data_IF_832010197799
#
_entry.id   IF_832010197799
#
_cell.length_a   1.000
_cell.length_b   1.000
_cell.length_c   1.000
_cell.angle_alpha   90.00
_cell.angle_beta   90.00
_cell.angle_gamma   90.00
#
_symmetry.space_group_name_H-M   'P 1'
#
loop_
_entity.id
_entity.type
_entity.pdbx_description
1 polymer ?
#
# COMPACT_ATOMS: atom_id res chain seq x y z
N UNK A 1 -64.14 5.62 -7.66
CA UNK A 1 -63.73 6.73 -8.73
C UNK A 1 -62.71 7.74 -7.80
N UNK A 2 -61.30 8.55 -8.61
CA UNK A 2 -60.55 8.69 -8.63
C UNK A 2 -59.07 8.83 -8.60
N UNK A 3 -59.00 9.07 -10.08
CA UNK A 3 -57.71 8.32 -11.12
C UNK A 3 -56.95 9.86 -10.52
N UNK A 4 -55.45 9.98 -9.86
CA UNK A 4 -55.13 10.59 -9.98
C UNK A 4 -53.49 10.64 -10.77
N UNK A 5 -53.31 11.39 -11.47
CA UNK A 5 -52.36 11.34 -12.84
C UNK A 5 -50.77 11.23 -12.37
N UNK A 6 -50.44 10.50 -12.66
CA UNK A 6 -48.28 10.50 -12.64
C UNK A 6 -47.84 11.47 -13.70
N UNK A 7 -47.45 13.19 -13.11
CA UNK A 7 -46.90 13.69 -13.81
C UNK A 7 -44.50 12.94 -14.41
N UNK A 8 -44.77 12.87 -15.36
CA UNK A 8 -43.38 12.42 -16.11
C UNK A 8 -42.38 13.56 -15.69
N UNK A 9 -40.96 12.99 -15.71
CA UNK A 9 -39.91 13.78 -15.16
C UNK A 9 -39.54 14.54 -16.60
N UNK A 10 -39.26 15.69 -16.45
CA UNK A 10 -38.77 16.56 -17.08
C UNK A 10 -36.65 16.01 -17.56
N UNK A 11 -36.56 16.10 -18.70
CA UNK A 11 -35.20 15.95 -18.96
C UNK A 11 -34.45 16.96 -18.64
N UNK A 12 -33.23 16.86 -18.22
CA UNK A 12 -32.34 18.10 -18.08
C UNK A 12 -32.03 18.84 -19.26
N UNK A 13 -31.72 19.87 -19.60
CA UNK A 13 -31.44 21.24 -20.52
C UNK A 13 -29.94 21.19 -20.55
N UNK A 14 -29.70 20.65 -21.79
CA UNK A 14 -28.31 20.37 -22.24
C UNK A 14 -27.77 21.66 -22.41
N UNK A 15 -26.64 22.22 -21.86
CA UNK A 15 -26.04 23.80 -21.80
C UNK A 15 -24.84 23.53 -22.72
N UNK A 16 -25.17 24.06 -24.29
CA UNK A 16 -23.77 24.44 -24.71
C UNK A 16 -22.25 25.44 -24.26
N UNK A 17 -21.11 24.97 -24.61
CA UNK A 17 -19.99 25.35 -24.04
C UNK A 17 -19.81 26.85 -25.17
N UNK A 18 -19.46 27.88 -24.16
CA UNK A 18 -18.67 28.96 -24.78
C UNK A 18 -17.97 28.62 -25.88
N UNK A 19 -18.57 29.54 -26.91
CA UNK A 19 -16.85 29.49 -28.05
C UNK A 19 -15.14 30.44 -27.47
N UNK A 20 -14.47 29.79 -28.19
CA UNK A 20 -13.40 30.30 -28.30
C UNK A 20 -12.88 31.16 -29.11
N UNK A 21 -13.27 32.67 -29.23
CA UNK A 21 -12.46 33.85 -29.80
C UNK A 21 -11.59 34.34 -29.16
N UNK A 22 -10.57 34.43 -29.90
CA UNK A 22 -9.43 35.32 -29.62
C UNK A 22 -8.01 34.56 -29.24
N UNK A 23 -7.60 33.86 -30.63
CA UNK A 23 -5.71 33.58 -30.68
C UNK A 23 -5.41 34.77 -31.56
N UNK A 24 -4.70 35.35 -30.94
CA UNK A 24 -3.71 36.01 -32.20
C UNK A 24 -2.82 35.45 -33.18
N UNK A 25 -2.64 35.76 -34.49
CA UNK A 25 -2.20 35.07 -35.55
C UNK A 25 -0.75 35.65 -35.58
N UNK A 26 0.47 35.06 -35.37
CA UNK A 26 1.75 35.16 -35.77
C UNK A 26 1.86 35.39 -37.11
N UNK A 27 3.13 36.85 -37.51
CA UNK A 27 3.11 37.26 -38.24
C UNK A 27 4.02 36.11 -39.24
N UNK A 28 4.55 35.99 -40.20
CA UNK A 28 5.32 35.22 -41.26
C UNK A 28 6.22 36.47 -41.82
N UNK A 29 7.42 36.49 -41.11
CA UNK A 29 8.88 36.96 -42.28
C UNK A 29 9.06 36.51 -42.98
N UNK A 30 9.08 36.77 -44.65
CA UNK A 30 9.24 36.10 -45.57
C UNK A 30 11.43 36.03 -45.27
N UNK A 31 12.11 35.51 -46.37
CA UNK A 31 13.30 35.58 -46.28
C UNK A 31 13.82 36.72 -47.67
N UNK A 32 14.75 37.35 -46.35
CA UNK A 32 15.84 38.54 -47.78
C UNK A 32 16.92 37.44 -47.82
N UNK A 33 17.39 37.66 -48.87
CA UNK A 33 18.03 37.53 -49.51
C UNK A 33 19.37 38.25 -49.89
N UNK A 34 20.76 37.79 -49.64
CA UNK A 34 22.01 38.39 -50.29
C UNK A 34 23.03 37.26 -50.19
N UNK A 35 23.80 37.74 -51.52
CA UNK A 35 24.64 37.04 -52.54
C UNK A 35 26.10 37.01 -51.66
N UNK A 36 26.79 36.46 -52.25
CA UNK A 36 27.90 35.64 -51.71
C UNK A 36 29.16 36.37 -51.59
N UNK A 37 30.32 36.11 -50.94
CA UNK A 37 31.39 36.27 -50.83
C UNK A 37 32.53 35.61 -50.71
N UNK A 38 33.66 35.36 -51.63
CA UNK A 38 34.59 33.94 -51.98
C UNK A 38 35.51 34.11 -51.36
N UNK A 39 36.32 33.29 -51.02
CA UNK A 39 37.31 32.51 -49.87
C UNK A 39 38.50 33.22 -48.94
N UNK A 40 38.62 32.88 -48.19
CA UNK A 40 40.01 32.95 -47.37
C UNK A 40 40.84 31.59 -46.98
N UNK A 41 41.64 30.80 -47.47
CA UNK A 41 42.23 29.86 -47.25
C UNK A 41 43.25 30.33 -45.64
N UNK A 42 42.52 29.25 -44.74
CA UNK A 42 43.92 29.01 -43.52
C UNK A 42 43.68 27.86 -42.82
N UNK A 43 44.54 27.26 -43.28
CA UNK A 43 45.50 26.28 -42.12
C UNK A 43 44.43 24.89 -41.87
N UNK A 44 45.15 24.12 -41.99
CA UNK A 44 44.99 22.84 -41.33
C UNK A 44 45.22 22.77 -39.84
N UNK A 45 44.16 22.62 -39.13
CA UNK A 45 44.19 22.44 -37.30
C UNK A 45 44.27 21.28 -37.16
N UNK A 46 45.02 20.50 -36.87
CA UNK A 46 45.17 18.75 -36.40
C UNK A 46 43.76 18.70 -35.44
N UNK A 47 42.46 17.95 -35.59
CA UNK A 47 42.21 17.24 -34.76
C UNK A 47 42.31 16.76 -33.97
N UNK A 48 42.06 16.84 -32.96
CA UNK A 48 42.36 15.90 -31.25
C UNK A 48 41.10 14.77 -31.46
N UNK A 49 41.32 13.46 -31.22
CA UNK A 49 40.49 12.46 -31.02
C UNK A 49 40.34 12.45 -29.56
N UNK A 50 39.22 13.34 -29.15
CA UNK A 50 39.23 13.68 -27.53
C UNK A 50 37.12 13.46 -27.84
N UNK A 51 37.06 13.09 -28.53
CA UNK A 51 34.99 12.82 -28.49
C UNK A 51 34.63 11.56 -28.78
N UNK A 52 36.17 10.79 -28.62
CA UNK A 52 35.46 9.35 -29.21
C UNK A 52 35.04 8.13 -27.53
N UNK A 53 36.31 9.04 -26.73
CA UNK A 53 36.27 8.30 -24.90
C UNK A 53 35.06 8.74 -24.37
N UNK A 54 34.37 9.89 -24.15
CA UNK A 54 33.66 10.15 -23.82
C UNK A 54 32.34 9.59 -23.68
N UNK A 55 31.86 9.26 -25.07
CA UNK A 55 30.39 8.54 -25.38
C UNK A 55 30.31 6.86 -25.36
N UNK A 56 31.84 6.58 -25.23
CA UNK A 56 32.04 5.66 -24.80
C UNK A 56 31.68 5.05 -23.21
N UNK A 57 32.59 5.64 -22.49
CA UNK A 57 32.18 5.45 -20.91
C UNK A 57 30.82 5.43 -20.53
N UNK A 58 30.00 6.52 -21.64
CA UNK A 58 28.43 7.11 -21.08
C UNK A 58 27.29 5.85 -21.29
N UNK A 59 28.32 5.04 -22.49
CA UNK A 59 27.65 4.02 -23.07
C UNK A 59 27.39 2.67 -22.14
N UNK A 60 28.98 2.42 -21.35
CA UNK A 60 29.46 1.40 -20.50
C UNK A 60 28.85 1.62 -19.30
N UNK A 61 28.54 2.62 -19.10
CA UNK A 61 27.42 3.16 -17.58
C UNK A 61 26.11 2.77 -17.39
N UNK A 62 26.36 2.64 -18.58
CA UNK A 62 24.44 2.81 -19.05
C UNK A 62 24.19 1.10 -19.14
N UNK A 63 24.94 0.28 -19.91
CA UNK A 63 25.05 -1.22 -20.10
C UNK A 63 25.43 -1.87 -18.26
N UNK A 64 26.23 -1.36 -17.95
CA UNK A 64 26.50 -1.25 -16.35
C UNK A 64 24.99 -1.18 -15.22
N UNK A 65 24.23 0.07 -15.81
CA UNK A 65 23.13 -0.04 -15.30
C UNK A 65 21.81 -1.23 -15.55
N UNK A 66 21.70 -1.29 -16.45
CA UNK A 66 20.80 -2.29 -17.03
C UNK A 66 20.87 -3.34 -17.02
N UNK A 67 22.61 -3.68 -16.31
CA UNK A 67 23.22 -5.48 -15.79
C UNK A 67 22.46 -5.50 -14.75
N UNK A 68 22.85 -4.04 -14.18
CA UNK A 68 22.30 -4.19 -12.14
C UNK A 68 20.75 -4.37 -12.41
N UNK A 69 20.10 -4.09 -13.38
CA UNK A 69 18.42 -4.43 -13.03
C UNK A 69 17.93 -5.44 -13.77
N UNK A 70 18.84 -6.09 -14.53
CA UNK A 70 18.92 -7.92 -14.51
C UNK A 70 19.17 -8.91 -13.56
N UNK A 71 20.02 -8.16 -12.17
CA UNK A 71 20.66 -8.89 -11.19
C UNK A 71 18.62 -9.11 -9.76
N UNK A 72 17.92 -8.11 -10.59
CA UNK A 72 16.58 -8.28 -10.15
C UNK A 72 16.09 -9.49 -9.97
N UNK A 73 16.50 -10.39 -9.10
CA UNK A 73 15.74 -11.76 -8.62
C UNK A 73 14.71 -11.57 -8.42
N UNK A 74 13.27 -11.40 -9.43
CA UNK A 74 11.79 -11.18 -8.64
C UNK A 74 11.49 -12.23 -7.75
N UNK A 75 11.96 -13.92 -7.71
CA UNK A 75 11.59 -14.83 -6.83
C UNK A 75 12.12 -14.45 -5.59
N UNK A 76 13.39 -13.32 -4.77
CA UNK A 76 13.53 -12.78 -3.70
C UNK A 76 12.59 -12.25 -3.27
N UNK A 77 11.58 -11.72 -3.86
CA UNK A 77 10.27 -11.25 -3.56
C UNK A 77 9.39 -12.02 -2.54
N UNK A 78 9.45 -13.29 -2.73
CA UNK A 78 8.60 -14.25 -2.06
C UNK A 78 9.15 -15.19 -1.39
N UNK A 79 7.96 -15.38 -0.24
CA UNK A 79 9.08 -15.93 1.12
C UNK A 79 9.20 -17.30 0.45
N UNK A 80 10.63 -17.80 1.55
CA UNK A 80 10.89 -19.39 1.33
C UNK A 80 11.10 -20.47 2.69
N UNK A 81 10.91 -21.22 2.73
CA UNK A 81 11.16 -22.00 4.20
C UNK A 81 12.06 -21.55 4.36
N UNK A 82 13.37 -21.43 4.12
CA UNK A 82 14.76 -21.75 5.48
C UNK A 82 14.82 -19.69 4.98
N UNK A 83 14.65 -19.00 4.05
CA UNK A 83 15.22 -17.83 4.35
C UNK A 83 14.06 -16.74 4.93
N UNK A 84 12.75 -16.82 4.60
CA UNK A 84 11.43 -16.60 5.55
C UNK A 84 10.61 -16.92 5.99
N UNK A 85 11.31 -18.23 7.32
CA UNK A 85 9.85 -19.02 7.40
C UNK A 85 8.72 -18.63 8.19
N UNK A 86 8.86 -17.31 8.65
CA UNK A 86 7.63 -17.25 9.47
C UNK A 86 6.78 -16.61 8.27
N UNK A 87 6.95 -15.61 7.45
CA UNK A 87 6.10 -15.19 6.36
C UNK A 87 5.80 -16.57 5.68
N UNK A 88 6.86 -17.36 5.06
CA UNK A 88 6.32 -18.56 4.25
C UNK A 88 5.09 -19.91 4.91
N UNK A 89 5.49 -20.06 6.33
CA UNK A 89 4.35 -20.48 7.06
C UNK A 89 3.27 -19.88 7.35
N UNK A 90 3.46 -18.55 7.57
CA UNK A 90 1.92 -17.91 7.83
C UNK A 90 0.95 -17.94 6.45
N UNK A 91 2.03 -17.70 4.87
CA UNK A 91 1.23 -17.22 3.64
C UNK A 91 0.35 -18.46 3.69
N UNK A 92 1.16 -19.74 3.87
CA UNK A 92 0.79 -21.01 3.52
C UNK A 92 -0.47 -21.35 4.52
N UNK A 93 -0.67 -21.00 5.62
CA UNK A 93 -1.78 -21.04 6.95
C UNK A 93 -3.25 -20.10 6.15
N UNK A 94 -2.70 -18.58 5.79
CA UNK A 94 -3.90 -17.94 5.48
C UNK A 94 -3.97 -18.66 4.04
N UNK A 95 -3.93 -19.51 3.17
CA UNK A 95 -4.00 -19.86 2.00
C UNK A 95 -5.01 -20.89 1.91
N UNK A 96 -4.40 -21.78 3.23
CA UNK A 96 -5.21 -22.80 3.41
C UNK A 96 -6.51 -22.43 4.35
N UNK A 97 -6.96 -20.88 5.11
CA UNK A 97 -7.95 -20.44 5.63
C UNK A 97 -8.71 -19.60 4.50
N UNK A 98 -7.87 -19.45 3.71
CA UNK A 98 -8.66 -19.04 2.33
C UNK A 98 -9.29 -19.58 1.64
N UNK A 99 -8.79 -21.03 1.32
CA UNK A 99 -9.47 -21.79 0.41
C UNK A 99 -10.79 -23.33 1.36
N UNK A 100 -10.11 -22.74 2.35
CA UNK A 100 -11.28 -23.22 3.45
C UNK A 100 -12.71 -21.77 3.41
N UNK A 101 -12.69 -20.87 3.48
CA UNK A 101 -13.67 -19.60 3.01
C UNK A 101 -14.05 -19.60 1.88
N UNK A 102 -13.46 -19.87 0.85
CA UNK A 102 -13.75 -20.44 -0.52
C UNK A 102 -14.57 -21.15 -0.99
N UNK A 103 -14.29 -22.56 -0.63
CA UNK A 103 -15.16 -23.72 -0.45
C UNK A 103 -16.35 -24.83 0.16
N UNK A 104 -16.01 -24.32 1.73
CA UNK A 104 -16.80 -24.39 2.68
C UNK A 104 -17.94 -23.78 2.50
N UNK A 105 -18.93 -24.51 3.36
CA UNK A 105 -20.50 -24.61 3.43
C UNK A 105 -20.45 -22.51 3.66
N UNK A 106 -21.18 -21.73 3.02
CA UNK A 106 -21.09 -20.06 3.80
C UNK A 106 -22.09 -19.95 5.09
N UNK A 107 -22.38 -21.06 5.47
CA UNK A 107 -22.84 -20.67 6.85
C UNK A 107 -21.67 -20.90 8.07
N UNK A 108 -21.10 -22.02 7.92
CA UNK A 108 -19.98 -22.50 8.07
C UNK A 108 -18.85 -21.51 8.45
N UNK A 109 -18.55 -20.35 7.35
CA UNK A 109 -17.92 -19.66 7.23
C UNK A 109 -17.80 -18.25 7.92
N UNK A 110 -19.54 -18.18 7.43
CA UNK A 110 -19.71 -16.96 8.70
C UNK A 110 -20.05 -17.11 9.94
N UNK A 111 -20.23 -18.20 10.50
CA UNK A 111 -20.07 -18.44 12.24
C UNK A 111 -18.43 -18.15 12.43
N UNK A 112 -17.29 -18.49 11.69
CA UNK A 112 -16.21 -18.73 12.57
C UNK A 112 -15.54 -17.71 11.86
N UNK A 113 -16.06 -16.41 10.81
CA UNK A 113 -15.78 -15.58 10.60
C UNK A 113 -16.20 -14.47 12.54
N UNK A 114 -17.50 -14.53 12.88
CA UNK A 114 -17.72 -14.16 14.32
C UNK A 114 -17.71 -14.66 15.60
N UNK A 115 -17.25 -15.87 15.11
CA UNK A 115 -16.62 -16.31 16.18
C UNK A 115 -15.10 -15.91 16.25
N UNK A 116 -14.47 -15.19 15.17
CA UNK A 116 -12.89 -15.08 15.04
C UNK A 116 -13.10 -13.37 15.04
N UNK A 117 -14.04 -12.84 15.56
CA UNK A 117 -14.23 -11.44 15.46
C UNK A 117 -13.16 -10.80 16.57
N UNK A 118 -12.85 -9.27 16.59
CA UNK A 118 -12.04 -8.99 17.42
C UNK A 118 -13.19 -8.11 17.90
N UNK A 119 -14.06 -7.90 17.84
CA UNK A 119 -15.30 -7.14 18.60
C UNK A 119 -15.32 -6.95 19.75
N UNK A 120 -15.62 -6.10 20.39
CA UNK A 120 -15.55 -5.53 22.16
C UNK A 120 -16.42 -7.01 23.05
N UNK A 121 -17.45 -7.28 22.37
CA UNK A 121 -18.17 -8.59 23.28
C UNK A 121 -17.40 -9.71 23.36
N UNK A 122 -16.55 -10.48 22.16
CA UNK A 122 -16.03 -11.36 22.02
C UNK A 122 -14.73 -11.16 22.78
N UNK A 123 -13.78 -9.80 22.86
CA UNK A 123 -12.48 -9.69 23.46
C UNK A 123 -12.99 -8.55 24.94
N UNK A 124 -13.96 -8.99 25.25
CA UNK A 124 -14.48 -9.40 27.11
C UNK A 124 -14.48 -10.35 27.55
N UNK A 125 -14.94 -11.80 26.55
CA UNK A 125 -15.13 -13.12 26.90
C UNK A 125 -13.64 -13.45 26.58
N UNK A 126 -13.28 -13.41 25.68
CA UNK A 126 -12.00 -14.53 24.90
C UNK A 126 -10.85 -13.88 24.22
N UNK A 127 -10.40 -12.64 25.18
CA UNK A 127 -9.26 -11.73 24.10
C UNK A 127 -8.01 -12.06 23.85
N UNK A 128 -6.97 -13.67 24.22
CA UNK A 128 -6.48 -14.21 23.63
C UNK A 128 -6.77 -15.00 22.35
N UNK A 129 -8.19 -15.46 22.35
CA UNK A 129 -8.36 -16.25 21.24
C UNK A 129 -8.60 -16.03 20.30
N UNK A 130 -9.53 -15.11 19.88
CA UNK A 130 -10.00 -13.47 18.99
C UNK A 130 -9.21 -12.93 18.33
N UNK A 131 -8.10 -12.12 19.06
CA UNK A 131 -6.86 -12.26 18.77
C UNK A 131 -6.40 -12.60 17.91
N UNK A 132 -5.94 -14.70 18.18
CA UNK A 132 -5.04 -14.92 17.53
C UNK A 132 -5.93 -15.45 16.05
N UNK A 133 -7.05 -15.82 16.73
CA UNK A 133 -7.83 -16.27 15.16
C UNK A 133 -9.12 -15.02 14.35
N UNK A 134 -8.86 -13.57 14.70
CA UNK A 134 -8.90 -12.86 13.46
C UNK A 134 -7.66 -12.88 12.82
N UNK A 135 -6.41 -12.90 13.34
CA UNK A 135 -5.41 -12.81 12.14
C UNK A 135 -5.28 -14.09 11.67
N UNK A 136 -5.98 -14.67 11.26
CA UNK A 136 -6.25 -16.23 10.42
C UNK A 136 -6.84 -16.00 9.31
N UNK A 137 -7.45 -14.53 8.91
CA UNK A 137 -8.11 -14.63 7.92
C UNK A 137 -7.67 -13.23 7.05
N UNK A 138 -8.04 -13.15 5.72
CA UNK A 138 -7.65 -12.35 4.77
C UNK A 138 -9.12 -11.77 4.00
N UNK A 139 -9.44 -10.27 4.88
CA UNK A 139 -10.56 -9.50 4.57
C UNK A 139 -10.38 -9.32 2.91
N UNK A 140 -11.68 -9.27 1.96
CA UNK A 140 -11.21 -9.55 0.51
C UNK A 140 -10.78 -10.80 0.04
N UNK A 141 -10.13 -11.62 0.88
CA UNK A 141 -9.17 -13.09 0.26
C UNK A 141 -8.29 -12.90 -0.50
N UNK A 142 -7.85 -13.88 -1.14
CA UNK A 142 -6.82 -13.81 -1.83
C UNK A 142 -5.64 -12.38 -2.90
N UNK A 143 -6.91 -12.40 -2.96
CA UNK A 143 -6.56 -11.12 -4.30
C UNK A 143 -6.86 -9.95 -3.44
N UNK A 144 -6.78 -9.28 -2.26
CA UNK A 144 -7.21 -8.04 -1.79
C UNK A 144 -5.60 -7.82 -1.79
N UNK A 145 -5.32 -6.69 -1.61
CA UNK A 145 -4.35 -5.76 -1.96
C UNK A 145 -3.28 -5.82 -0.02
N UNK A 146 -4.14 -6.42 0.44
CA UNK A 146 -3.65 -6.84 2.18
C UNK A 146 -2.78 -8.05 1.88
N UNK A 147 -3.25 -8.95 0.93
CA UNK A 147 -2.64 -10.01 0.67
C UNK A 147 -1.69 -10.22 -0.02
N UNK A 148 -1.41 -9.27 -1.02
CA UNK A 148 -0.32 -8.96 -1.32
C UNK A 148 1.10 -8.36 -0.58
N UNK A 149 0.28 -6.62 0.09
CA UNK A 149 1.24 -6.62 1.38
C UNK A 149 2.04 -7.22 1.84
N UNK A 150 0.77 -8.60 2.17
CA UNK A 150 1.16 -9.15 3.37
C UNK A 150 2.70 -9.93 2.82
N UNK A 151 2.31 -10.85 1.73
CA UNK A 151 3.53 -11.61 1.04
C UNK A 151 4.79 -10.36 0.73
N UNK A 152 4.56 -9.06 0.41
CA UNK A 152 6.06 -8.38 -0.62
C UNK A 152 6.40 -8.00 1.45
N UNK A 153 5.50 -7.04 1.71
CA UNK A 153 6.45 -6.67 2.85
C UNK A 153 6.78 -7.18 4.21
N UNK A 154 6.58 -8.76 4.09
CA UNK A 154 6.43 -9.41 5.65
C UNK A 154 7.68 -10.54 4.87
N UNK A 155 7.55 -10.41 4.02
CA UNK A 155 8.93 -11.06 3.20
C UNK A 155 10.36 -10.08 3.44
N UNK A 156 10.19 -8.99 2.92
CA UNK A 156 11.27 -7.50 2.60
C UNK A 156 11.60 -7.61 4.02
N UNK A 157 10.78 -7.40 5.01
CA UNK A 157 10.87 -7.41 6.58
C UNK A 157 11.68 -7.89 7.52
N UNK A 158 11.22 -9.50 6.77
CA UNK A 158 12.05 -10.84 7.77
C UNK A 158 13.29 -11.00 7.25
N UNK A 159 13.62 -10.98 6.02
CA UNK A 159 14.73 -11.13 5.51
C UNK A 159 15.68 -9.75 6.25
N UNK A 160 15.43 -8.45 6.88
CA UNK A 160 16.34 -7.30 7.26
C UNK A 160 16.45 -7.48 8.99
N UNK A 161 15.57 -8.03 9.52
CA UNK A 161 15.00 -7.96 11.21
C UNK A 161 14.56 -9.43 11.00
N UNK A 162 14.84 -10.57 10.85
CA UNK A 162 14.36 -11.71 10.71
C UNK A 162 12.99 -12.71 11.50
N UNK A 163 13.25 -13.45 11.53
CA UNK A 163 11.57 -13.97 11.63
C UNK A 163 10.70 -13.81 12.90
N UNK A 164 11.03 -13.78 14.13
CA UNK A 164 10.87 -13.15 15.20
C UNK A 164 10.58 -12.34 15.59
N UNK A 165 11.17 -11.37 14.95
CA UNK A 165 11.28 -9.63 15.17
C UNK A 165 9.93 -9.27 14.29
N UNK A 166 9.91 -9.75 12.84
CA UNK A 166 8.96 -9.61 12.25
C UNK A 166 7.36 -10.19 12.62
N UNK A 167 7.46 -10.97 13.05
CA UNK A 167 6.34 -11.63 14.18
C UNK A 167 5.80 -10.68 14.75
N UNK A 168 6.63 -10.07 15.90
CA UNK A 168 6.83 -9.28 17.20
C UNK A 168 6.00 -8.06 16.69
N UNK A 169 6.63 -6.93 15.24
CA UNK A 169 6.24 -5.99 14.66
C UNK A 169 4.78 -6.24 14.30
N UNK A 170 4.71 -7.62 13.78
CA UNK A 170 3.26 -7.74 13.02
C UNK A 170 1.66 -7.78 13.93
N UNK A 171 2.28 -8.95 15.24
CA UNK A 171 1.47 -8.99 16.19
C UNK A 171 1.26 -7.15 17.10
N UNK A 172 2.52 -6.64 16.96
CA UNK A 172 2.47 -6.21 18.04
C UNK A 172 1.41 -5.41 17.85
N UNK A 173 1.24 -4.43 16.01
CA UNK A 173 0.73 -3.59 15.03
C UNK A 173 -1.08 -4.21 15.32
N UNK A 174 -1.54 -5.12 15.08
CA UNK A 174 -2.19 -6.34 15.16
C UNK A 174 -3.23 -5.94 16.57
N UNK A 175 -2.36 -6.46 17.48
CA UNK A 175 -3.12 -6.29 18.89
C UNK A 175 -3.36 -4.93 19.11
N UNK A 176 -2.30 -4.07 19.36
CA UNK A 176 -2.67 -2.35 19.86
C UNK A 176 -3.54 -1.65 19.13
N UNK A 177 -3.51 -2.28 17.82
CA UNK A 177 -4.52 -1.19 16.70
C UNK A 177 -6.14 -1.68 16.90
N UNK A 178 -6.04 -3.28 17.10
CA UNK A 178 -7.73 -3.32 17.75
C UNK A 178 -7.74 -2.91 19.12
N UNK A 179 -7.24 -3.12 19.52
CA UNK A 179 -7.50 -2.52 21.20
C UNK A 179 -7.60 -1.22 21.06
N UNK A 180 -6.72 -0.04 20.63
CA UNK A 180 -7.15 1.22 20.05
C UNK A 180 -8.71 1.65 19.28
N UNK A 181 -9.01 0.54 18.80
CA UNK A 181 -10.16 1.20 17.91
C UNK A 181 -11.73 0.35 18.92
N UNK A 182 -11.44 -1.27 19.35
CA UNK A 182 -12.29 -1.59 20.15
C UNK A 182 -12.30 -0.81 21.81
N UNK A 183 -11.37 -0.57 22.13
CA UNK A 183 -11.83 -0.13 23.40
C UNK A 183 -12.45 1.06 23.93
N UNK A 184 -12.15 1.83 22.96
CA UNK A 184 -13.00 3.35 22.51
C UNK A 184 -14.63 2.76 22.03
N UNK A 185 -14.91 2.07 21.40
CA UNK A 185 -15.94 1.57 21.11
C UNK A 185 -17.01 1.15 22.60
N UNK A 186 -16.24 0.36 23.03
CA UNK A 186 -16.69 -0.39 24.67
C UNK A 186 -17.11 0.74 25.16
N UNK A 187 -16.26 1.70 26.03
CA UNK A 187 -16.09 2.80 26.82
C UNK A 187 -17.43 3.71 26.34
N UNK A 188 -17.69 3.88 24.59
CA UNK A 188 -18.95 4.73 24.16
C UNK A 188 -19.79 3.88 24.42
N UNK A 189 -20.02 2.92 24.53
CA UNK A 189 -21.21 2.34 24.45
C UNK A 189 -21.73 1.82 26.19
N UNK A 190 -20.78 2.06 27.30
CA UNK A 190 -20.86 2.12 28.85
C UNK A 190 -21.51 3.52 29.07
N UNK A 191 -20.67 4.51 28.38
CA UNK A 191 -21.05 6.03 28.47
C UNK A 191 -22.39 6.46 28.08
N UNK A 192 -23.02 5.29 27.27
CA UNK A 192 -24.56 5.46 26.75
C UNK A 192 -24.28 6.55 25.11
N UNK A 193 -23.24 6.72 24.66
CA UNK A 193 -23.31 8.03 23.17
C UNK A 193 -23.06 6.67 22.18
N UNK A 194 -23.07 5.08 22.19
CA UNK A 194 -23.28 4.25 21.27
C UNK A 194 -24.41 3.24 21.75
N UNK A 195 -25.31 2.48 20.87
CA UNK A 195 -26.17 1.72 21.11
C UNK A 195 -25.19 0.27 21.16
N UNK A 196 -25.94 -0.55 21.95
CA UNK A 196 -25.28 -2.15 22.36
C UNK A 196 -25.29 -3.02 21.33
N UNK A 197 -25.55 -2.52 19.83
CA UNK A 197 -25.56 -3.28 18.86
C UNK A 197 -23.98 -3.00 18.33
N UNK A 198 -23.39 -1.95 18.82
CA UNK A 198 -21.77 -1.32 18.24
C UNK A 198 -20.81 -2.56 18.65
N UNK A 199 -20.91 -3.23 19.80
CA UNK A 199 -20.15 -4.25 20.59
C UNK A 199 -20.14 -5.61 20.12
N UNK A 200 -21.10 -5.68 18.99
CA UNK A 200 -20.85 -7.02 17.75
C UNK A 200 -20.48 -6.12 16.21
N UNK A 201 -19.79 -5.27 16.09
CA UNK A 201 -19.07 -5.02 15.02
C UNK A 201 -18.13 -6.14 14.59
N UNK A 202 -18.60 -6.65 12.87
CA UNK A 202 -17.77 -8.11 12.94
C UNK A 202 -16.25 -7.02 12.30
N UNK A 203 -15.30 -7.48 13.20
CA UNK A 203 -13.54 -7.44 12.50
C UNK A 203 -12.82 -7.93 12.60
N UNK A 204 -12.01 -8.63 11.76
CA UNK A 204 -10.86 -9.45 11.61
C UNK A 204 -10.32 -9.50 10.31
N UNK A 205 -9.40 -9.43 10.32
CA UNK A 205 -8.14 -9.91 9.28
C UNK A 205 -6.76 -9.65 9.48
N UNK A 206 -6.15 -10.03 8.70
CA UNK A 206 -4.84 -9.52 8.72
C UNK A 206 -3.71 -7.89 8.86
N UNK A 207 -4.89 -7.29 8.51
CA UNK A 207 -4.76 -6.09 7.41
C UNK A 207 -3.74 -4.84 8.60
N UNK A 208 -4.07 -4.97 9.71
CA UNK A 208 -3.37 -4.38 11.08
C UNK A 208 -1.91 -4.57 11.18
N UNK A 209 -1.78 -5.66 11.21
CA UNK A 209 -0.14 -6.23 11.33
C UNK A 209 0.66 -6.04 9.87
N UNK A 210 -0.17 -5.90 8.58
CA UNK A 210 0.42 -5.69 7.29
C UNK A 210 0.76 -4.18 7.52
N UNK A 211 -0.47 -3.45 7.89
CA UNK A 211 -0.37 -1.89 8.00
C UNK A 211 0.88 -1.08 8.61
N UNK A 212 1.27 -1.92 10.15
CA UNK A 212 2.50 -1.89 11.73
C UNK A 212 3.69 -2.48 10.01
N UNK A 213 3.74 -3.17 9.38
CA UNK A 213 4.32 -3.94 8.98
C UNK A 213 5.13 -3.01 8.05
N UNK A 214 3.97 -2.34 7.58
CA UNK A 214 4.64 -1.49 6.56
C UNK A 214 5.17 0.07 7.13
N UNK A 215 4.78 0.22 8.02
CA UNK A 215 5.20 1.49 9.02
C UNK A 215 6.72 1.16 9.06
N UNK A 216 7.15 -0.26 9.92
CA UNK A 216 8.14 -0.35 10.36
C UNK A 216 9.54 -0.60 9.46
N UNK A 217 9.08 -1.33 8.07
CA UNK A 217 9.64 -1.79 6.41
C UNK A 217 10.29 -0.13 6.64
N UNK A 218 9.06 0.76 6.45
CA UNK A 218 9.69 2.30 5.90
C UNK A 218 10.67 2.51 6.62
N UNK A 219 10.96 2.70 7.63
CA UNK A 219 12.31 2.73 8.56
C UNK A 219 13.41 2.39 8.12
N UNK A 220 13.41 1.02 7.08
CA UNK A 220 14.75 0.52 6.84
C UNK A 220 15.17 1.06 5.60
N UNK A 221 14.37 1.94 5.03
CA UNK A 221 14.67 2.36 3.59
C UNK A 221 15.17 3.92 3.36
N UNK A 222 16.11 4.19 2.46
CA UNK A 222 16.58 5.26 1.82
C UNK A 222 15.74 6.57 2.15
N UNK A 223 15.23 7.71 2.87
CA UNK A 223 15.24 8.61 3.07
C UNK A 223 14.08 9.06 1.96
N UNK A 224 14.46 9.45 0.84
CA UNK A 224 13.50 9.64 0.15
C UNK A 224 12.49 8.51 -0.30
N UNK A 225 12.41 6.98 -0.15
CA UNK A 225 11.67 6.21 -0.67
C UNK A 225 10.65 5.66 0.30
N UNK A 226 11.15 5.80 1.79
CA UNK A 226 10.83 5.73 3.27
C UNK A 226 9.33 6.72 3.18
N UNK A 227 10.11 8.60 2.45
CA UNK A 227 8.64 9.16 2.73
C UNK A 227 7.57 8.78 1.27
N UNK A 228 8.02 7.90 0.15
CA UNK A 228 7.34 7.88 -0.41
C UNK A 228 6.34 6.73 -0.53
N UNK A 229 6.99 5.93 0.19
CA UNK A 229 5.86 4.53 0.94
C UNK A 229 4.73 5.14 2.11
N UNK A 230 5.25 6.02 2.62
CA UNK A 230 4.62 6.46 3.97
C UNK A 230 3.29 7.24 2.85
N UNK A 231 3.96 8.04 2.03
CA UNK A 231 2.74 9.26 1.53
C UNK A 231 1.75 8.41 0.83
N UNK A 232 2.36 7.32 0.11
CA UNK A 232 1.35 6.38 -0.81
C UNK A 232 0.28 5.88 -0.18
N UNK A 233 1.06 4.76 0.94
CA UNK A 233 0.18 3.84 1.48
C UNK A 233 -0.62 4.76 2.40
N UNK A 234 0.02 5.83 3.40
CA UNK A 234 -0.66 6.52 4.09
C UNK A 234 -1.87 7.41 3.60
N UNK A 235 -1.44 8.08 2.44
CA UNK A 235 -2.48 8.55 1.35
C UNK A 235 -3.48 7.46 0.92
N UNK A 236 -3.24 6.28 0.58
CA UNK A 236 -4.78 5.31 0.90
C UNK A 236 -5.07 5.17 1.79
N UNK A 237 -4.93 5.23 2.58
CA UNK A 237 -5.57 4.99 3.85
C UNK A 237 -6.19 5.99 4.65
N UNK A 238 -6.02 7.38 3.87
CA UNK A 238 -6.90 8.82 4.39
C UNK A 238 -8.11 8.81 3.31
N UNK A 239 -7.61 7.95 2.34
CA UNK A 239 -8.79 8.39 1.30
C UNK A 239 -10.06 7.66 1.55
N UNK A 240 -9.04 5.85 2.31
CA UNK A 240 -10.24 5.00 2.85
C UNK A 240 -11.03 5.57 3.73
N UNK A 241 -10.46 6.18 4.72
CA UNK A 241 -11.21 7.20 5.74
C UNK A 241 -12.12 7.73 4.92
N UNK A 242 -11.48 9.26 4.16
CA UNK A 242 -12.60 9.91 3.66
C UNK A 242 -13.48 9.36 3.24
N UNK A 243 -13.94 8.33 2.60
CA UNK A 243 -14.61 7.86 1.99
C UNK A 243 -15.59 6.81 2.73
N UNK A 244 -15.31 6.96 4.17
CA UNK A 244 -16.54 6.58 5.53
C UNK A 244 -17.37 5.64 5.34
N UNK A 245 -16.60 4.34 4.59
CA UNK A 245 -16.68 3.12 4.15
C UNK A 245 -16.94 1.97 5.55
N UNK A 246 -15.98 2.26 6.51
CA UNK A 246 -15.86 1.68 7.65
C UNK A 246 -14.84 2.30 8.39
N UNK A 247 -15.03 3.74 8.53
CA UNK A 247 -14.42 4.45 9.46
C UNK A 247 -13.57 4.21 10.63
N UNK A 248 -13.94 2.66 11.53
CA UNK A 248 -13.02 2.27 12.39
C UNK A 248 -12.15 1.47 12.00
N UNK A 249 -11.97 0.55 11.23
CA UNK A 249 -11.16 -0.09 10.45
C UNK A 249 -10.06 0.85 10.05
N UNK A 250 -10.60 2.02 8.99
CA UNK A 250 -9.79 2.70 8.37
C UNK A 250 -9.29 3.46 9.51
N UNK A 251 -9.48 4.22 10.22
CA UNK A 251 -8.70 4.84 11.80
C UNK A 251 -7.55 3.68 12.23
N UNK A 252 -7.94 2.26 12.41
CA UNK A 252 -7.18 1.38 12.67
C UNK A 252 -5.83 1.20 12.04
N UNK A 253 -6.24 1.16 11.10
CA UNK A 253 -4.68 1.54 9.54
C UNK A 253 -4.15 2.42 9.58
N UNK A 254 -4.57 3.51 9.88
CA UNK A 254 -3.66 4.79 10.34
C UNK A 254 -2.74 4.18 11.52
N UNK A 255 -3.77 4.24 12.64
CA UNK A 255 -2.87 4.06 13.97
C UNK A 255 -1.78 2.73 13.74
N UNK A 256 -2.54 1.84 12.89
CA UNK A 256 -1.43 0.42 12.50
C UNK A 256 -0.03 0.71 11.91
N UNK A 257 -0.61 1.60 10.96
CA UNK A 257 0.86 2.14 10.76
C UNK A 257 1.61 3.17 11.25
N UNK A 258 1.22 3.71 12.21
CA UNK A 258 1.80 4.95 13.47
C UNK A 258 2.37 4.42 14.52
N UNK A 259 2.08 2.93 14.80
CA UNK A 259 2.80 1.90 15.43
C UNK A 259 4.04 1.46 14.90
N UNK A 260 3.56 0.97 13.59
CA UNK A 260 4.87 0.64 12.98
C UNK A 260 5.97 1.82 12.81
N UNK A 261 5.81 2.60 12.57
CA UNK A 261 6.66 3.99 12.45
C UNK A 261 7.12 4.23 14.00
N UNK A 262 6.47 3.81 15.09
CA UNK A 262 7.18 4.09 16.41
C UNK A 262 8.20 3.04 16.66
N UNK A 263 8.12 1.54 15.87
CA UNK A 263 9.34 0.89 15.97
C UNK A 263 10.84 0.86 15.37
N UNK A 264 10.83 1.64 14.66
CA UNK A 264 11.99 2.52 14.15
C UNK A 264 13.49 2.42 14.87
N UNK A 265 13.40 2.85 15.77
CA UNK A 265 14.39 2.73 16.52
C UNK A 265 14.72 1.18 16.69
N UNK A 266 14.28 0.23 17.17
CA UNK A 266 14.55 -0.99 17.26
C UNK A 266 14.56 -1.93 16.05
N UNK A 267 13.63 -1.37 14.92
CA UNK A 267 14.07 -2.45 13.80
C UNK A 267 15.28 -1.60 13.31
N UNK A 268 15.90 -0.61 13.79
CA UNK A 268 17.02 -0.46 13.14
C UNK A 268 18.38 -0.89 13.85
N UNK A 269 18.05 -1.14 15.02
CA UNK A 269 19.19 -1.49 15.76
C UNK A 269 19.21 -3.23 15.53
N UNK A 270 18.02 -3.44 15.00
CA UNK A 270 17.62 -5.20 14.15
C UNK A 270 18.44 -5.36 12.88
N UNK A 271 18.53 -4.41 12.64
CA UNK A 271 18.64 -4.66 10.97
C UNK A 271 20.41 -5.60 11.27
N UNK A 272 19.95 -6.69 9.99
CA UNK A 272 20.67 -7.68 10.04
C UNK A 272 22.03 -7.08 8.64
N UNK A 273 22.82 -7.30 8.67
CA UNK A 273 24.04 -6.64 7.76
C UNK A 273 23.55 -7.60 6.36
N UNK A 274 23.57 -6.75 4.94
CA UNK A 274 23.38 -7.42 4.06
C UNK A 274 24.01 -8.29 3.32
N UNK A 275 23.40 -9.69 3.86
CA UNK A 275 24.47 -10.86 3.02
C UNK A 275 24.59 -10.98 1.34
#
# INVERSE_FOLDING_TARGET
MNRSASAAPTAPEEIAPPGLDGIPRQREHGPEAVAPEAPEVHEARTASPAGGAASGLNRLSRLNRLNRLSGLRPWRLLPTPTGTPFTFGYAALLTLTSLLAQYADPSLISALHRHSSTDVAHLTQEPFLVLVASALWIAGGIASPYAIGFLLVLTALERRIGALRTAGVFLLGHVVATLATEVPVGLSVLAGHLPDSSLHRLDYGISFGVAASVGALAGLFRPWLRWLVLAGFGGMLIDDLIAFTDPMTNWGHLLALSIGVATWPLVRIWRRPAA
#
